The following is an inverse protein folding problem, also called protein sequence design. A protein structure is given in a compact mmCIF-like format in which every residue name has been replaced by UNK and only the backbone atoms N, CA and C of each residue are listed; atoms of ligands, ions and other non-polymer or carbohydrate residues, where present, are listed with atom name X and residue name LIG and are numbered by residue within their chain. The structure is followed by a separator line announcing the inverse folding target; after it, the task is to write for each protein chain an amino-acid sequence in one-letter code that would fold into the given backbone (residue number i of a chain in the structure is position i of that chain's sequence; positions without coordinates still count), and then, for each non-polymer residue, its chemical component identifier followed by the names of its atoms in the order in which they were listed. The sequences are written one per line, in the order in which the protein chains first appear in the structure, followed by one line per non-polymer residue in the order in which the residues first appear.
data_IF_195819477591
#
_entry.id   IF_195819477591
#
_cell.length_a   1.000
_cell.length_b   1.000
_cell.length_c   1.000
_cell.angle_alpha   90.00
_cell.angle_beta   90.00
_cell.angle_gamma   90.00
#
_symmetry.space_group_name_H-M   'P 1'
#
loop_
_entity.id
_entity.type
_entity.pdbx_description
1 polymer ?
#
# COMPACT_ATOMS: atom_id res chain seq x y z
N UNK A 1 16.31 -14.70 17.01
CA UNK A 1 15.40 -16.22 17.76
C UNK A 1 15.41 -17.65 16.76
N UNK A 2 16.05 -18.30 17.53
CA UNK A 2 16.52 -19.63 16.60
C UNK A 2 15.64 -20.29 16.91
N UNK A 3 14.25 -21.08 16.11
CA UNK A 3 13.28 -21.94 16.02
C UNK A 3 14.00 -23.71 15.74
N UNK A 4 13.56 -24.09 16.28
CA UNK A 4 14.03 -25.85 15.96
C UNK A 4 13.65 -26.11 15.04
N UNK A 5 13.98 -27.12 14.40
CA UNK A 5 13.35 -27.29 12.86
C UNK A 5 11.63 -28.06 12.73
N UNK A 6 11.41 -28.41 14.13
CA UNK A 6 9.95 -28.81 14.55
C UNK A 6 8.96 -27.92 14.66
N UNK A 7 9.53 -26.93 15.22
CA UNK A 7 8.79 -25.16 15.26
C UNK A 7 8.71 -24.82 13.80
N UNK A 8 9.99 -24.79 13.15
CA UNK A 8 9.61 -24.48 11.82
C UNK A 8 8.55 -24.92 11.01
N UNK A 9 8.80 -26.25 10.66
CA UNK A 9 7.59 -27.00 10.42
C UNK A 9 6.01 -26.73 10.82
N UNK A 10 5.97 -26.58 11.38
CA UNK A 10 4.53 -26.08 12.83
C UNK A 10 3.93 -24.87 11.95
N UNK A 11 4.78 -23.98 11.93
CA UNK A 11 4.71 -22.47 11.63
C UNK A 11 4.08 -22.51 10.24
N UNK A 12 5.08 -23.19 9.29
CA UNK A 12 5.07 -23.76 7.64
C UNK A 12 3.25 -24.07 7.80
N UNK A 13 2.99 -25.02 8.40
CA UNK A 13 1.98 -25.43 8.19
C UNK A 13 0.70 -25.04 8.35
N UNK A 14 1.07 -23.94 9.77
CA UNK A 14 -0.65 -23.35 9.99
C UNK A 14 -0.58 -22.36 9.29
N UNK A 15 0.66 -21.79 8.32
CA UNK A 15 0.75 -20.55 7.39
C UNK A 15 0.06 -21.37 6.54
N UNK A 16 0.13 -22.37 5.62
CA UNK A 16 -0.47 -23.17 4.94
C UNK A 16 -1.49 -23.29 4.77
N UNK A 17 -2.22 -23.53 6.10
CA UNK A 17 -3.77 -24.01 6.27
C UNK A 17 -5.07 -22.97 6.04
N UNK A 18 -3.79 -21.73 6.73
CA UNK A 18 -4.02 -20.40 7.07
C UNK A 18 -4.72 -19.76 5.51
N UNK A 19 -3.71 -19.98 4.38
CA UNK A 19 -3.60 -19.31 3.47
C UNK A 19 -4.61 -20.38 2.11
N UNK A 20 -4.61 -21.79 2.45
CA UNK A 20 -5.54 -22.58 1.45
C UNK A 20 -6.90 -22.11 2.19
N UNK A 21 -7.13 -22.12 3.58
CA UNK A 21 -8.77 -22.39 3.51
C UNK A 21 -9.47 -21.37 4.34
N UNK A 22 -8.31 -19.83 4.85
CA UNK A 22 -8.75 -19.12 5.69
C UNK A 22 -8.73 -19.19 6.90
N UNK A 23 -8.60 -20.28 7.55
CA UNK A 23 -8.84 -20.80 9.00
C UNK A 23 -7.54 -21.29 9.46
N UNK A 24 -7.36 -21.06 10.39
CA UNK A 24 -6.04 -21.47 11.25
C UNK A 24 -6.15 -22.96 11.84
N UNK A 25 -5.53 -24.18 11.56
CA UNK A 25 -5.36 -25.13 12.28
C UNK A 25 -5.76 -25.50 13.90
N UNK A 26 -6.75 -26.38 14.06
CA UNK A 26 -6.96 -26.74 15.51
C UNK A 26 -5.50 -27.69 15.94
N UNK A 27 -5.40 -27.67 17.24
CA UNK A 27 -4.72 -28.19 18.15
C UNK A 27 -4.17 -29.88 17.64
N UNK A 28 -5.77 -30.19 17.44
CA UNK A 28 -5.91 -31.51 16.74
C UNK A 28 -5.51 -32.00 15.51
N UNK A 29 -5.93 -30.98 14.63
CA UNK A 29 -5.72 -31.23 13.31
C UNK A 29 -3.87 -31.18 13.31
N UNK A 30 -3.26 -30.08 14.22
CA UNK A 30 -1.92 -30.30 14.16
C UNK A 30 -0.68 -31.38 14.69
N UNK A 31 -1.59 -32.03 15.89
CA UNK A 31 -1.39 -33.56 16.33
C UNK A 31 -1.56 -34.59 15.06
N UNK A 32 -2.17 -34.65 14.90
CA UNK A 32 -2.86 -35.67 13.63
C UNK A 32 -1.64 -35.44 12.67
N UNK A 33 -1.69 -34.07 12.07
CA UNK A 33 -0.86 -33.85 11.04
C UNK A 33 0.61 -34.29 10.98
N UNK A 34 1.37 -33.69 12.41
CA UNK A 34 2.63 -34.50 12.72
C UNK A 34 2.90 -35.60 13.79
N UNK A 35 1.39 -36.32 13.88
CA UNK A 35 2.32 -37.74 14.42
C UNK A 35 2.60 -37.38 16.03
N UNK A 36 1.77 -36.23 16.46
CA UNK A 36 2.12 -36.57 18.45
C UNK A 36 1.28 -37.51 18.67
N UNK A 37 1.97 -38.07 19.77
CA UNK A 37 1.22 -38.44 20.79
C UNK A 37 -0.05 -38.34 21.37
N UNK A 38 -0.28 -37.00 21.79
CA UNK A 38 -0.92 -36.36 22.45
C UNK A 38 -1.36 -34.90 21.98
N UNK A 39 -2.15 -34.84 21.89
CA UNK A 39 -2.47 -32.84 22.16
C UNK A 39 -1.94 -31.91 22.78
N UNK A 40 -1.67 -32.64 24.07
CA UNK A 40 -0.47 -32.29 24.71
C UNK A 40 0.76 -31.90 24.26
N UNK A 41 1.00 -32.65 23.65
CA UNK A 41 2.54 -32.20 22.39
C UNK A 41 2.25 -31.36 22.06
N UNK A 42 1.40 -31.02 21.35
CA UNK A 42 1.13 -29.65 20.42
C UNK A 42 1.11 -28.90 20.67
N UNK A 43 0.38 -28.53 21.65
CA UNK A 43 0.17 -27.13 23.11
C UNK A 43 1.27 -27.01 22.99
N UNK A 44 2.63 -27.94 23.49
CA UNK A 44 3.48 -27.28 24.19
C UNK A 44 4.34 -26.69 22.97
N UNK A 45 4.51 -27.07 22.15
CA UNK A 45 5.02 -26.43 20.56
C UNK A 45 4.38 -24.89 20.01
N UNK A 46 3.08 -24.89 20.30
CA UNK A 46 2.37 -23.69 20.27
C UNK A 46 2.81 -22.58 21.24
N UNK A 47 2.95 -23.35 22.45
CA UNK A 47 2.86 -22.22 24.20
C UNK A 47 5.21 -22.23 23.82
N UNK A 48 5.48 -22.63 23.30
CA UNK A 48 6.86 -22.35 23.26
C UNK A 48 7.55 -21.40 21.58
N UNK A 49 6.41 -21.27 20.67
CA UNK A 49 5.99 -20.37 19.45
C UNK A 49 5.75 -19.35 20.34
N UNK A 50 4.51 -19.19 21.08
CA UNK A 50 3.75 -18.05 21.42
C UNK A 50 4.75 -17.30 22.57
N UNK A 51 5.70 -18.03 23.10
CA UNK A 51 6.96 -17.22 24.04
C UNK A 51 8.12 -16.80 23.18
N UNK A 52 8.35 -17.45 22.00
CA UNK A 52 9.06 -17.14 20.70
C UNK A 52 8.54 -15.83 19.82
N UNK A 53 7.41 -15.08 20.49
CA UNK A 53 6.44 -13.81 19.87
C UNK A 53 6.11 -14.29 18.38
N UNK A 54 6.26 -15.43 17.50
CA UNK A 54 6.17 -15.72 16.33
C UNK A 54 4.63 -16.38 16.41
N UNK A 55 3.81 -16.97 17.19
CA UNK A 55 2.66 -17.03 17.47
C UNK A 55 1.64 -16.29 18.34
N UNK A 56 0.75 -15.83 18.17
CA UNK A 56 -0.40 -15.17 19.16
C UNK A 56 -1.50 -15.99 19.19
N UNK A 57 -2.04 -16.44 20.44
CA UNK A 57 -3.02 -17.13 20.50
C UNK A 57 -4.16 -16.56 21.28
N UNK A 58 -5.46 -16.25 21.01
CA UNK A 58 -6.53 -15.36 22.08
C UNK A 58 -7.45 -16.73 22.72
N UNK A 59 -7.26 -16.19 24.14
CA UNK A 59 -7.61 -17.56 24.93
C UNK A 59 -9.28 -17.47 24.65
N UNK A 60 -9.67 -18.48 24.86
CA UNK A 60 -11.10 -18.75 24.54
C UNK A 60 -11.84 -18.89 23.54
N UNK A 61 -11.14 -19.11 22.49
CA UNK A 61 -11.93 -18.92 21.05
C UNK A 61 -10.36 -20.30 20.08
N UNK A 62 -12.00 -21.22 20.22
CA UNK A 62 -10.80 -22.19 19.14
C UNK A 62 -10.65 -21.99 17.94
N UNK A 63 -9.51 -22.59 17.01
CA UNK A 63 -8.96 -21.65 15.75
C UNK A 63 -8.57 -19.89 16.15
N UNK A 64 -8.01 -19.45 17.15
CA UNK A 64 -8.11 -18.54 17.07
C UNK A 64 -6.44 -18.00 17.59
N UNK A 65 -5.36 -18.62 16.63
CA UNK A 65 -3.79 -18.72 16.52
C UNK A 65 -4.17 -17.31 15.07
N UNK A 66 -3.38 -16.40 15.47
CA UNK A 66 -2.80 -15.43 14.70
C UNK A 66 -1.22 -16.36 14.48
N UNK A 67 -0.50 -15.84 13.33
CA UNK A 67 0.83 -15.85 13.46
C UNK A 67 1.48 -14.14 13.31
N UNK A 68 2.38 -14.02 14.72
CA UNK A 68 2.91 -13.02 14.09
C UNK A 68 3.88 -13.05 12.56
N UNK A 69 3.33 -12.74 11.57
CA UNK A 69 4.70 -12.13 10.90
C UNK A 69 5.39 -11.47 11.50
N UNK A 70 6.40 -12.73 11.47
CA UNK A 70 8.18 -12.05 11.27
C UNK A 70 8.88 -11.18 10.00
N UNK A 71 7.77 -11.15 8.74
CA UNK A 71 7.68 -10.34 7.76
C UNK A 71 6.74 -9.32 8.47
N UNK A 72 7.77 -7.93 9.52
CA UNK A 72 7.09 -6.23 9.19
C UNK A 72 6.18 -6.15 7.84
N UNK A 73 4.88 -6.90 7.95
CA UNK A 73 4.07 -6.55 6.81
C UNK A 73 3.78 -4.92 8.06
N UNK A 74 4.13 -3.88 7.05
CA UNK A 74 3.45 -2.65 7.25
C UNK A 74 1.83 -2.94 6.92
N UNK A 75 0.93 -2.74 7.73
CA UNK A 75 -0.82 -2.46 7.50
C UNK A 75 -0.97 -2.17 6.17
N UNK A 76 -2.18 -3.22 5.35
CA UNK A 76 -2.17 -3.11 3.78
C UNK A 76 -3.38 -1.72 4.28
N UNK A 77 -2.85 -0.88 3.65
CA UNK A 77 -3.84 0.62 3.32
C UNK A 77 -4.48 -0.09 1.72
N UNK A 78 -5.84 0.42 1.88
CA UNK A 78 -6.87 0.56 0.72
C UNK A 78 -6.48 1.86 -0.28
N UNK A 79 -6.32 2.59 -0.90
CA UNK A 79 -6.04 2.97 -1.54
C UNK A 79 -7.06 3.85 -3.04
N UNK A 80 -7.74 4.82 -2.31
CA UNK A 80 -9.22 4.58 -3.38
C UNK A 80 -8.46 5.60 -4.74
N UNK A 81 -8.27 4.81 -6.09
CA UNK A 81 -8.75 5.33 -7.32
C UNK A 81 -9.50 6.61 -7.92
N UNK A 82 -9.22 7.50 -8.33
CA UNK A 82 -9.84 8.19 -9.21
C UNK A 82 -9.32 8.39 -10.23
N UNK A 83 -10.32 8.58 -11.43
CA UNK A 83 -10.35 8.77 -12.90
C UNK A 83 -10.11 10.12 -13.23
N UNK A 84 -10.10 11.50 -12.19
CA UNK A 84 -9.76 12.61 -12.83
C UNK A 84 -10.89 13.59 -11.42
N UNK A 85 -9.87 14.37 -10.54
CA UNK A 85 -10.16 15.02 -9.46
C UNK A 85 -10.64 16.12 -9.95
N UNK A 86 -12.42 16.50 -10.23
CA UNK A 86 -12.86 17.67 -10.71
C UNK A 86 -12.57 18.66 -9.51
N UNK A 87 -11.91 19.94 -10.24
CA UNK A 87 -11.85 21.24 -9.21
C UNK A 87 -11.44 21.40 -7.40
N UNK A 88 -11.15 20.05 -7.59
CA UNK A 88 -10.43 19.87 -5.63
C UNK A 88 -11.35 18.75 -5.11
N UNK A 89 -10.41 18.23 -3.64
CA UNK A 89 -10.85 17.27 -2.98
C UNK A 89 -12.58 17.39 -2.32
N UNK A 90 -12.50 18.50 -2.43
CA UNK A 90 -14.23 18.78 -1.76
C UNK A 90 -15.22 18.31 -2.38
N UNK A 91 -14.95 17.84 -3.82
CA UNK A 91 -15.79 17.15 -4.70
C UNK A 91 -15.73 15.84 -5.25
N UNK A 92 -14.82 14.83 -4.36
CA UNK A 92 -14.92 13.78 -4.49
C UNK A 92 -16.01 13.07 -3.95
N UNK A 93 -16.36 12.46 -5.02
CA UNK A 93 -17.75 11.44 -4.40
C UNK A 93 -17.83 10.33 -4.76
N UNK A 94 -18.31 9.27 -4.00
CA UNK A 94 -17.98 8.03 -4.23
C UNK A 94 -18.31 7.43 -5.07
N UNK A 95 -18.89 7.93 -6.15
CA UNK A 95 -19.17 7.90 -7.93
C UNK A 95 -17.41 8.37 -8.44
N UNK A 96 -17.16 9.02 -8.51
CA UNK A 96 -15.84 9.21 -8.89
C UNK A 96 -14.84 8.21 -8.79
N UNK A 97 -15.03 7.13 -7.98
CA UNK A 97 -13.94 5.75 -7.55
C UNK A 97 -14.15 5.22 -8.65
N UNK A 98 -12.72 4.92 -9.01
CA UNK A 98 -12.47 4.22 -10.62
C UNK A 98 -12.17 2.58 -9.69
N UNK A 99 -12.33 2.78 -7.90
CA UNK A 99 -11.88 1.07 -7.54
C UNK A 99 -10.84 1.47 -6.66
N UNK A 100 -10.05 0.33 -5.99
CA UNK A 100 -9.05 0.18 -5.00
C UNK A 100 -8.17 0.22 -5.06
N UNK A 101 -6.67 0.21 -4.79
CA UNK A 101 -5.36 -0.41 -5.11
C UNK A 101 -5.32 -0.75 -3.28
N UNK A 102 -5.36 -2.23 -3.38
CA UNK A 102 -4.31 -2.33 -1.46
C UNK A 102 -2.70 -2.92 -2.28
N UNK A 103 -1.78 -2.13 -0.68
CA UNK A 103 -0.74 -2.29 -0.78
C UNK A 103 -0.45 -2.33 0.53
N UNK A 104 0.78 -2.81 0.62
CA UNK A 104 1.59 -2.64 1.46
C UNK A 104 2.64 -1.32 1.69
N UNK A 105 1.95 -0.50 3.09
CA UNK A 105 2.66 0.84 2.87
C UNK A 105 3.65 1.16 2.63
N UNK A 106 4.76 0.27 3.57
CA UNK A 106 6.13 0.08 3.12
C UNK A 106 6.50 0.06 1.79
N UNK A 107 6.29 -1.03 0.91
CA UNK A 107 6.06 -0.72 -0.15
C UNK A 107 6.29 0.34 -1.28
N UNK A 108 5.27 1.38 -0.65
CA UNK A 108 4.76 2.29 -1.78
C UNK A 108 5.53 4.22 -0.47
N UNK A 109 6.17 3.21 0.48
CA UNK A 109 7.05 4.29 0.91
C UNK A 109 5.92 5.49 1.81
N UNK A 110 4.63 5.06 1.99
CA UNK A 110 3.83 5.92 2.82
C UNK A 110 4.06 5.36 4.15
N UNK A 111 3.86 6.17 5.27
CA UNK A 111 3.69 6.22 6.56
C UNK A 111 2.19 5.47 6.92
N UNK A 112 1.89 4.42 7.87
CA UNK A 112 0.83 4.11 8.44
C UNK A 112 -0.43 4.71 8.51
N UNK A 113 -0.15 6.29 8.91
CA UNK A 113 -1.25 7.55 8.99
C UNK A 113 -1.50 8.10 7.74
N UNK A 114 -0.48 7.84 6.72
CA UNK A 114 -0.73 8.79 5.92
C UNK A 114 -1.96 9.06 4.73
N UNK A 115 -2.89 9.94 4.57
CA UNK A 115 -3.91 10.21 3.47
C UNK A 115 -3.18 10.17 2.03
N UNK A 116 -3.77 8.96 1.44
CA UNK A 116 -3.13 8.45 0.29
C UNK A 116 -4.14 8.55 -0.98
N UNK A 117 -4.37 8.47 -2.19
CA UNK A 117 -5.12 8.38 -3.27
C UNK A 117 -4.31 7.88 -4.31
N UNK A 118 -4.86 7.56 -5.81
CA UNK A 118 -4.33 7.23 -6.83
C UNK A 118 -4.98 7.84 -7.82
N UNK A 119 -4.51 8.26 -8.75
CA UNK A 119 -4.54 8.73 -9.89
C UNK A 119 -4.91 7.91 -11.17
N UNK A 120 -5.09 7.96 -12.30
CA UNK A 120 -5.10 6.69 -13.37
C UNK A 120 -4.81 8.40 -14.22
N UNK A 121 -3.53 8.08 -14.83
CA UNK A 121 -2.32 8.82 -15.90
C UNK A 121 -3.13 9.06 -17.04
N UNK A 122 -3.64 10.15 -17.75
CA UNK A 122 -3.84 10.67 -19.28
C UNK A 122 -2.96 11.61 -19.69
N UNK A 123 -2.80 10.90 -21.05
CA UNK A 123 -1.73 11.81 -22.11
C UNK A 123 -0.08 11.43 -21.53
N UNK A 124 0.84 12.79 -22.33
CA UNK A 124 2.40 12.26 -22.24
C UNK A 124 2.81 13.32 -21.73
N UNK A 125 2.41 14.13 -20.74
CA UNK A 125 3.07 15.36 -20.20
C UNK A 125 4.15 14.89 -19.74
N UNK A 126 4.47 13.68 -19.27
CA UNK A 126 5.42 13.03 -17.65
C UNK A 126 6.13 12.25 -18.53
N UNK A 127 5.86 11.74 -19.67
CA UNK A 127 6.93 10.77 -20.41
C UNK A 127 8.75 10.66 -20.08
N UNK A 128 9.25 12.12 -20.16
CA UNK A 128 10.68 12.11 -19.33
C UNK A 128 10.67 11.38 -17.84
N UNK A 129 9.64 11.35 -17.43
CA UNK A 129 9.91 11.34 -15.91
C UNK A 129 9.55 9.63 -15.75
N UNK A 130 9.44 9.04 -16.97
CA UNK A 130 8.81 7.82 -17.19
C UNK A 130 7.19 7.26 -16.71
N UNK A 131 6.64 8.37 -17.00
CA UNK A 131 5.38 8.29 -15.92
C UNK A 131 4.59 8.23 -17.74
N UNK A 132 3.74 7.22 -17.92
CA UNK A 132 3.05 6.64 -19.56
C UNK A 132 1.43 7.15 -19.14
N UNK A 133 0.25 7.14 -20.10
CA UNK A 133 -0.97 7.53 -20.35
C UNK A 133 -1.24 5.86 -19.69
N UNK A 134 -2.81 5.76 -19.12
CA UNK A 134 -3.14 4.67 -18.11
C UNK A 134 -1.93 3.99 -16.96
N UNK A 135 -0.70 4.70 -16.48
CA UNK A 135 -0.46 4.22 -15.44
C UNK A 135 -1.31 4.52 -14.22
N UNK A 136 -0.81 4.08 -12.60
CA UNK A 136 -1.63 4.32 -11.93
C UNK A 136 -0.28 5.00 -10.49
N UNK A 137 -0.45 6.66 -10.41
CA UNK A 137 0.08 7.27 -9.71
C UNK A 137 -0.63 7.50 -8.32
N UNK A 138 -0.01 6.85 -7.04
CA UNK A 138 0.26 7.07 -5.63
C UNK A 138 0.78 8.28 -5.07
N UNK A 139 -0.41 9.15 -4.68
CA UNK A 139 -0.25 10.29 -4.15
C UNK A 139 -0.47 10.95 -2.56
N UNK A 140 0.44 10.99 -2.04
CA UNK A 140 0.36 11.00 -0.22
C UNK A 140 -0.11 13.27 0.08
N UNK A 141 -1.18 12.75 0.57
CA UNK A 141 -1.47 14.84 1.21
C UNK A 141 -0.72 14.73 1.53
N UNK A 142 0.40 15.76 1.36
CA UNK A 142 1.26 16.62 2.03
C UNK A 142 2.19 17.52 0.77
N UNK A 143 2.27 18.82 1.70
CA UNK A 143 2.80 19.35 1.04
C UNK A 143 3.96 19.26 0.37
N UNK A 144 4.49 20.27 -0.69
CA UNK A 144 5.47 19.28 -1.97
C UNK A 144 6.90 20.16 -1.13
N UNK A 145 8.11 19.52 -1.82
CA UNK A 145 9.21 19.91 -2.19
C UNK A 145 9.62 20.34 -3.50
N UNK A 146 10.38 21.26 -3.37
CA UNK A 146 11.08 21.47 -4.93
C UNK A 146 11.36 19.96 -5.58
N UNK A 147 10.82 20.08 -7.12
CA UNK A 147 10.84 18.71 -7.61
C UNK A 147 10.30 17.46 -7.20
N UNK A 148 9.22 17.61 -6.37
CA UNK A 148 8.33 17.01 -6.00
C UNK A 148 7.58 16.45 -7.33
N UNK A 149 6.86 15.54 -7.92
CA UNK A 149 5.91 15.28 -8.91
C UNK A 149 4.85 15.08 -8.00
N UNK A 150 3.96 15.84 -8.59
CA UNK A 150 2.21 16.25 -7.77
C UNK A 150 1.16 16.40 -8.58
N UNK A 151 0.19 15.88 -7.99
CA UNK A 151 -1.22 16.06 -8.82
C UNK A 151 -1.48 17.68 -8.09
N UNK A 152 -1.99 18.43 -8.62
CA UNK A 152 -2.18 20.06 -8.68
C UNK A 152 -3.49 20.60 -9.29
N UNK A 153 -4.47 21.23 -8.59
CA UNK A 153 -4.96 22.07 -9.42
C UNK A 153 -4.50 23.49 -9.82
N UNK A 154 -4.28 23.84 -10.98
CA UNK A 154 -3.99 24.96 -10.96
C UNK A 154 -4.91 25.64 -12.23
N UNK A 155 -5.36 26.75 -11.76
CA UNK A 155 -6.41 28.18 -12.62
C UNK A 155 -7.94 27.00 -12.89
N UNK A 156 -8.17 26.07 -12.20
CA UNK A 156 -9.42 25.20 -12.23
C UNK A 156 -9.24 23.79 -13.16
N UNK A 157 -8.04 23.96 -13.30
CA UNK A 157 -7.74 22.63 -13.72
C UNK A 157 -6.64 21.79 -13.44
N UNK A 158 -7.22 20.18 -13.02
CA UNK A 158 -6.05 19.21 -12.45
C UNK A 158 -5.40 18.82 -13.46
N UNK A 159 -3.88 18.67 -12.50
CA UNK A 159 -2.24 18.07 -13.37
C UNK A 159 -1.81 17.32 -12.98
N UNK A 160 -1.11 16.62 -13.45
CA UNK A 160 0.58 16.11 -12.55
C UNK A 160 1.49 16.69 -13.25
N UNK A 161 2.14 17.07 -12.68
CA UNK A 161 3.45 17.75 -13.45
C UNK A 161 4.71 17.88 -12.05
N UNK A 162 5.78 18.67 -12.70
CA UNK A 162 7.15 18.47 -11.77
C UNK A 162 6.60 20.39 -10.74
N UNK A 163 6.86 20.17 -9.94
CA UNK A 163 6.73 21.24 -8.80
C UNK A 163 7.65 21.79 -8.60
N UNK A 164 8.05 23.24 -9.11
CA UNK A 164 9.09 23.73 -9.31
C UNK A 164 9.40 25.07 -8.54
N UNK A 165 10.23 25.56 -7.61
CA UNK A 165 10.13 26.62 -6.99
C UNK A 165 11.91 27.09 -7.50
N UNK A 166 11.25 28.58 -8.12
CA UNK A 166 12.35 29.23 -8.92
C UNK A 166 12.05 30.75 -8.24
N UNK A 167 13.13 31.44 -7.77
CA UNK A 167 13.48 33.12 -6.79
C UNK A 167 12.45 32.79 -5.98
N UNK A 168 11.58 31.72 -5.42
CA UNK A 168 10.48 32.37 -4.46
C UNK A 168 8.95 31.76 -5.28
N UNK A 169 9.21 31.78 -6.76
CA UNK A 169 7.59 31.48 -7.78
C UNK A 169 7.87 30.34 -7.86
N UNK A 170 6.25 29.68 -7.50
CA UNK A 170 6.43 28.05 -7.62
C UNK A 170 5.55 28.18 -9.08
N UNK A 171 6.00 27.16 -10.14
CA UNK A 171 5.01 27.23 -11.08
C UNK A 171 5.15 24.91 -11.30
N UNK A 172 4.21 24.69 -12.44
CA UNK A 172 4.65 23.08 -12.52
C UNK A 172 5.49 22.81 -14.12
N UNK A 173 5.85 22.22 -14.09
CA UNK A 173 6.52 21.48 -15.10
C UNK A 173 6.29 20.49 -15.61
N UNK A 174 6.15 20.48 -16.85
CA UNK A 174 6.19 19.18 -17.67
C UNK A 174 7.76 18.26 -17.75
N UNK A 175 7.15 17.09 -17.79
CA UNK A 175 8.58 15.92 -18.32
C UNK A 175 8.41 15.32 -19.70
N UNK A 176 8.11 16.68 -20.42
CA UNK A 176 7.49 16.43 -21.89
C UNK A 176 8.14 17.53 -22.51
N UNK A 177 9.17 18.46 -23.62
CA UNK A 177 9.29 19.13 -24.14
C UNK A 177 8.40 20.22 -25.13
N UNK A 178 7.07 19.09 -25.51
CA UNK A 178 6.13 19.22 -26.25
C UNK A 178 5.01 20.42 -25.24
N UNK A 179 5.45 20.38 -24.35
CA UNK A 179 4.31 21.06 -23.25
C UNK A 179 4.56 21.77 -22.41
N UNK A 180 4.52 23.04 -22.73
CA UNK A 180 4.87 24.71 -21.53
C UNK A 180 4.52 24.35 -20.04
N UNK A 181 5.62 25.27 -19.40
CA UNK A 181 5.76 25.33 -18.12
C UNK A 181 4.05 25.59 -17.87
N UNK A 182 3.51 25.42 -16.88
CA UNK A 182 2.30 26.28 -16.27
C UNK A 182 2.86 27.15 -15.10
N UNK A 183 2.18 28.38 -15.59
CA UNK A 183 2.65 29.61 -13.97
C UNK A 183 1.55 29.89 -13.62
N UNK A 184 1.02 29.81 -11.94
CA UNK A 184 -0.65 29.60 -12.18
C UNK A 184 -0.71 31.37 -12.32
N UNK A 185 -1.60 31.43 -12.65
CA UNK A 185 -2.55 32.81 -12.63
C UNK A 185 -3.58 33.75 -11.70
N UNK A 186 -4.17 32.57 -10.94
CA UNK A 186 -4.89 32.91 -9.61
C UNK A 186 -4.71 31.96 -8.82
N UNK A 187 -4.86 30.97 -8.81
CA UNK A 187 -4.19 29.89 -7.91
C UNK A 187 -3.50 28.83 -8.28
N UNK A 188 -2.55 27.64 -7.33
CA UNK A 188 -2.05 26.55 -7.68
C UNK A 188 -2.59 26.07 -6.11
N UNK A 189 -2.81 24.71 -6.55
CA UNK A 189 -3.46 24.25 -5.08
C UNK A 189 -2.58 22.64 -4.89
N UNK A 190 -1.58 22.17 -4.53
CA UNK A 190 -1.16 20.84 -4.28
C UNK A 190 -1.76 19.95 -3.78
N UNK A 191 -2.70 18.95 -4.48
CA UNK A 191 -3.48 17.95 -4.02
C UNK A 191 -3.04 16.63 -3.33
N UNK A 192 -1.77 16.75 -3.69
CA UNK A 192 -1.04 14.90 -3.20
C UNK A 192 0.51 15.39 -4.05
N UNK A 193 1.28 14.70 -3.47
CA UNK A 193 2.78 14.39 -3.79
C UNK A 193 2.78 12.77 -4.37
N UNK A 194 3.13 12.73 -5.31
CA UNK A 194 2.99 10.97 -5.94
C UNK A 194 4.13 10.63 -5.29
N UNK A 195 4.37 9.29 -5.10
CA UNK A 195 5.59 8.44 -3.82
C UNK A 195 5.48 7.20 -4.23
N UNK A 196 4.94 6.64 -5.08
CA UNK A 196 4.89 5.84 -5.93
C UNK A 196 4.06 5.59 -7.59
N UNK A 197 4.40 4.68 -8.53
CA UNK A 197 3.81 4.50 -9.94
C UNK A 197 3.94 2.78 -9.83
N UNK A 198 2.47 2.83 -10.24
CA UNK A 198 1.83 1.04 -10.70
C UNK A 198 1.24 0.94 -11.87
N UNK A 199 2.17 0.06 -12.54
CA UNK A 199 2.18 -0.16 -14.36
C UNK A 199 1.74 -1.43 -14.65
N UNK A 200 0.07 -1.76 -14.97
CA UNK A 200 -0.10 -2.80 -15.10
C UNK A 200 0.11 -3.56 -16.58
N UNK A 201 1.13 -4.35 -17.10
CA UNK A 201 1.54 -4.58 -18.31
C UNK A 201 0.55 -5.48 -18.84
N UNK A 202 -0.16 -5.33 -19.87
CA UNK A 202 -1.23 -5.98 -20.39
C UNK A 202 -0.10 -7.55 -21.43
N UNK A 203 -0.64 -8.30 -20.98
CA UNK A 203 0.07 -9.49 -22.18
C UNK A 203 -0.41 -10.26 -22.99
#
# INVERSE_FOLDING_TARGET
MNLTSRQQQILEFIASEQRQSGVTPSTREIQEHFGFASQTAAVNHLRALERKGVLQRHAGKARAMALVSTLNRDPIIDIPIYGSIAAGFAELTEESRGGVLSMDTRAVGLRSSAQAFALKVRGDSMIGAQINDGDLVVLEQRGPRNNDIVAALIDGETTLKRFVVNRGQAFLKAENPNYPDLIPLTELVVQGVMVALVRKVES
#
